data_IF_624204016883
#
_entry.id   IF_624204016883
#
_cell.length_a   1.000
_cell.length_b   1.000
_cell.length_c   1.000
_cell.angle_alpha   90.00
_cell.angle_beta   90.00
_cell.angle_gamma   90.00
#
_symmetry.space_group_name_H-M   'P 1'
#
loop_
_entity.id
_entity.type
_entity.pdbx_description
1 polymer ?
#
# COMPACT_ATOMS: atom_id res chain seq x y z
N UNK A 1 -1.51 -2.12 -20.10
CA UNK A 1 -0.12 -2.52 -20.15
C UNK A 1 0.36 -2.65 -19.21
N UNK A 2 0.77 -3.76 -18.09
CA UNK A 2 1.55 -4.19 -17.19
C UNK A 2 3.01 -3.38 -17.32
N UNK A 3 3.49 -2.39 -16.86
CA UNK A 3 4.89 -2.14 -16.82
C UNK A 3 6.02 -3.42 -15.72
N UNK A 4 6.29 -4.17 -16.65
CA UNK A 4 7.11 -5.19 -16.39
C UNK A 4 8.65 -4.26 -15.86
N UNK A 5 8.18 -3.40 -14.44
CA UNK A 5 9.35 -3.40 -13.78
C UNK A 5 10.31 -4.27 -13.77
N UNK A 6 11.95 -3.86 -14.29
CA UNK A 6 12.91 -5.32 -13.76
C UNK A 6 12.97 -5.58 -12.19
N UNK A 7 12.73 -6.46 -11.84
CA UNK A 7 12.88 -6.42 -10.17
C UNK A 7 14.45 -6.66 -9.41
N UNK A 8 14.59 -5.11 -9.85
CA UNK A 8 15.69 -5.15 -9.27
C UNK A 8 16.65 -4.23 -8.46
N UNK A 9 15.77 -3.46 -7.67
CA UNK A 9 16.06 -2.38 -6.92
C UNK A 9 15.57 -2.85 -5.08
N UNK A 10 16.07 -2.71 -4.00
CA UNK A 10 15.79 -2.91 -2.78
C UNK A 10 14.22 -2.23 -2.85
N UNK A 11 13.93 -0.97 -3.38
CA UNK A 11 12.74 -0.18 -3.30
C UNK A 11 11.64 -1.18 -3.86
N UNK A 12 11.54 -1.57 -5.14
CA UNK A 12 10.84 -2.44 -4.76
C UNK A 12 9.95 -3.95 -4.78
N UNK A 13 11.03 -4.23 -3.96
CA UNK A 13 10.66 -5.72 -3.37
C UNK A 13 10.52 -5.11 -1.59
N UNK A 14 10.84 -3.67 -1.25
CA UNK A 14 9.73 -3.02 -0.12
C UNK A 14 8.25 -2.74 -0.41
N UNK A 15 8.02 -2.26 -1.86
CA UNK A 15 7.11 -1.92 -1.96
C UNK A 15 6.14 -2.82 -2.57
N UNK A 16 6.38 -4.25 -2.71
CA UNK A 16 5.67 -5.36 -3.16
C UNK A 16 5.27 -5.78 -1.95
N UNK A 17 6.06 -5.57 -0.70
CA UNK A 17 5.99 -6.54 0.38
C UNK A 17 4.89 -6.05 0.87
N UNK A 18 4.65 -4.13 1.56
CA UNK A 18 4.04 -3.24 1.69
C UNK A 18 2.70 -3.22 1.20
N UNK A 19 2.29 -3.42 -0.43
CA UNK A 19 1.17 -3.43 -0.77
C UNK A 19 0.90 -4.78 -0.43
N UNK A 20 1.47 -5.91 -0.61
CA UNK A 20 0.55 -7.35 -0.29
C UNK A 20 0.47 -7.11 1.16
N UNK A 21 1.18 -6.69 2.19
CA UNK A 21 0.27 -6.53 3.75
C UNK A 21 -0.44 -5.67 3.56
N UNK A 22 -0.51 -4.70 3.04
CA UNK A 22 -1.98 -4.23 3.06
C UNK A 22 -3.47 -4.56 2.88
N UNK A 23 -3.15 -5.41 1.42
CA UNK A 23 -4.32 -5.97 0.51
C UNK A 23 -4.85 -6.85 1.87
N UNK A 24 -3.84 -7.81 2.79
CA UNK A 24 -4.20 -9.01 3.78
C UNK A 24 -4.79 -7.95 4.74
N UNK A 25 -4.31 -6.93 5.27
CA UNK A 25 -5.18 -6.19 6.45
C UNK A 25 -5.85 -5.55 6.10
N UNK A 26 -6.40 -4.81 5.12
CA UNK A 26 -7.66 -3.78 4.60
C UNK A 26 -8.81 -5.16 3.83
N UNK A 27 -8.58 -6.63 3.48
CA UNK A 27 -9.48 -7.76 3.66
C UNK A 27 -9.86 -7.69 5.05
N UNK A 28 -9.40 -7.83 5.24
CA UNK A 28 -9.68 -8.31 7.18
C UNK A 28 -10.28 -7.41 8.44
N UNK A 29 -10.34 -5.76 7.55
CA UNK A 29 -11.21 -4.97 7.87
C UNK A 29 -12.25 -5.67 8.12
N UNK A 30 -13.45 -4.87 9.48
CA UNK A 30 -15.09 -4.60 9.55
C UNK A 30 -15.50 -3.67 8.38
N UNK A 31 -15.01 -2.87 8.70
CA UNK A 31 -14.99 -1.34 7.74
C UNK A 31 -14.07 -0.12 7.16
N UNK A 32 -14.70 0.27 6.34
CA UNK A 32 -13.85 1.65 5.73
C UNK A 32 -12.87 2.46 7.06
N UNK A 33 -14.16 2.79 8.01
CA UNK A 33 -12.79 3.32 8.82
C UNK A 33 -11.67 2.61 9.51
N UNK A 34 -11.86 1.38 9.72
CA UNK A 34 -10.45 0.56 10.52
C UNK A 34 -9.52 0.17 9.19
N UNK A 35 -10.33 -0.05 7.83
CA UNK A 35 -9.36 -0.19 6.97
C UNK A 35 -8.63 1.17 6.44
N UNK A 36 -9.04 2.69 6.46
CA UNK A 36 -8.37 3.76 6.74
C UNK A 36 -7.04 3.80 7.22
N UNK A 37 -7.23 3.41 8.67
CA UNK A 37 -6.32 3.40 10.07
C UNK A 37 -5.11 2.52 9.82
N UNK A 38 -5.66 1.17 9.62
CA UNK A 38 -4.65 0.05 9.30
C UNK A 38 -3.41 0.74 7.62
N UNK A 39 -4.48 1.19 6.74
CA UNK A 39 -3.28 1.53 5.90
C UNK A 39 -2.83 2.93 6.06
N UNK A 40 -3.26 3.90 7.05
CA UNK A 40 -2.41 4.90 7.75
C UNK A 40 -1.53 4.47 8.12
N UNK A 41 -1.58 3.39 9.10
CA UNK A 41 -0.40 2.74 10.08
C UNK A 41 0.76 2.09 9.12
N UNK A 42 0.38 1.09 7.71
CA UNK A 42 1.15 0.29 7.13
C UNK A 42 2.18 2.14 6.45
N UNK A 43 1.32 2.96 6.04
CA UNK A 43 2.17 4.36 5.57
C UNK A 43 2.98 4.93 6.18
N UNK A 44 2.74 4.80 7.53
CA UNK A 44 3.58 5.68 7.96
C UNK A 44 5.02 5.17 8.57
N UNK A 45 4.56 3.29 8.88
CA UNK A 45 5.83 2.24 8.60
C UNK A 45 6.91 2.36 7.61
N UNK A 46 6.00 2.30 6.06
CA UNK A 46 6.65 2.72 5.03
C UNK A 46 7.21 3.57 4.71
N UNK A 47 6.76 4.95 4.84
CA UNK A 47 7.50 6.18 5.21
C UNK A 47 9.24 5.93 6.04
N UNK A 48 9.01 5.25 7.09
CA UNK A 48 10.22 5.51 7.45
C UNK A 48 11.28 4.20 6.91
N UNK A 49 10.85 3.46 6.26
CA UNK A 49 11.75 2.69 5.60
C UNK A 49 11.86 2.93 4.02
N UNK A 50 11.23 3.77 3.43
CA UNK A 50 11.20 3.94 2.19
C UNK A 50 12.42 5.73 2.18
N UNK A 51 13.55 5.77 0.74
CA UNK A 51 13.96 7.06 0.72
C UNK A 51 13.27 7.61 -0.40
N UNK A 52 12.45 6.99 -0.95
CA UNK A 52 11.90 7.85 -2.47
C UNK A 52 10.05 7.96 -2.41
N UNK A 53 10.29 9.32 -2.18
CA UNK A 53 8.96 9.98 -1.73
C UNK A 53 8.32 9.51 -2.86
N UNK A 54 8.44 9.28 -4.35
CA UNK A 54 7.24 8.83 -5.52
C UNK A 54 6.98 7.75 -5.09
N UNK A 55 7.73 6.76 -4.71
CA UNK A 55 7.17 5.62 -4.13
C UNK A 55 6.48 5.29 -2.84
N UNK A 56 6.89 6.05 -1.96
CA UNK A 56 6.08 6.06 -0.78
C UNK A 56 4.41 6.89 -1.47
N UNK A 57 4.21 7.74 -2.28
CA UNK A 57 3.36 8.30 -2.67
C UNK A 57 2.14 7.56 -3.42
N UNK A 58 3.01 6.64 -4.44
CA UNK A 58 2.17 5.33 -5.17
C UNK A 58 1.70 4.36 -4.32
N UNK A 59 2.40 3.96 -3.47
CA UNK A 59 1.54 3.06 -2.40
C UNK A 59 0.90 3.45 -1.76
N UNK A 60 1.01 4.28 -1.15
CA UNK A 60 -0.65 5.16 -0.87
C UNK A 60 -1.44 5.61 -1.08
N UNK A 61 -1.83 5.70 -2.69
CA UNK A 61 -2.77 5.81 -3.72
C UNK A 61 -3.21 4.41 -3.68
N UNK A 62 -2.19 3.25 -4.19
CA UNK A 62 -2.72 1.81 -4.05
C UNK A 62 -3.43 1.56 -2.93
N UNK A 63 -3.36 1.82 -1.49
CA UNK A 63 -4.05 1.98 -0.32
C UNK A 63 -5.29 2.36 -0.60
N UNK A 64 -5.37 3.49 -0.76
CA UNK A 64 -6.55 4.17 -0.80
C UNK A 64 -7.23 3.64 -2.02
N UNK A 65 -6.84 3.15 -3.23
CA UNK A 65 -8.18 2.65 -4.18
C UNK A 65 -8.31 0.78 -3.40
N UNK A 66 -7.57 0.41 -2.96
CA UNK A 66 -8.46 -0.63 -2.03
C UNK A 66 -9.26 -0.58 -1.12
N UNK A 67 -8.83 0.22 -0.38
CA UNK A 67 -10.23 0.53 0.46
C UNK A 67 -11.26 0.97 -0.14
N UNK A 68 -11.12 1.87 -1.25
CA UNK A 68 -12.23 2.36 -2.35
C UNK A 68 -13.14 1.27 -2.70
N UNK A 69 -12.09 0.20 -3.52
CA UNK A 69 -13.11 -0.54 -3.66
C UNK A 69 -13.59 -1.62 -3.52
N UNK A 70 -12.99 -1.84 -2.17
CA UNK A 70 -13.34 -2.88 -1.14
C UNK A 70 -14.81 -2.58 -0.28
N UNK A 71 -14.80 -0.71 -0.09
CA UNK A 71 -15.78 -0.75 1.20
C UNK A 71 -16.69 0.84 0.52
N UNK A 72 -16.11 1.73 -0.18
CA UNK A 72 -16.97 2.15 -1.19
C UNK A 72 -17.71 1.46 -1.64
N UNK A 73 -19.24 1.52 -1.69
CA UNK A 73 -20.59 2.08 -2.00
C UNK A 73 -21.18 3.46 -2.40
#
# INVERSE_FOLDING_TARGET
MLIKHPTHTPQDGLLARYCSEAEEKIRSATNATEARQLGNELCSQFQKECDSELLFNATRQYINDIITRTFGR
#
